data_IF_326324495634
#
_entry.id   IF_326324495634
#
_cell.length_a   1.000
_cell.length_b   1.000
_cell.length_c   1.000
_cell.angle_alpha   90.00
_cell.angle_beta   90.00
_cell.angle_gamma   90.00
#
_symmetry.space_group_name_H-M   'P 1'
#
loop_
_entity.id
_entity.type
_entity.pdbx_description
1 polymer ?
#
# COMPACT_ATOMS: atom_id res chain seq x y z
N UNK A 1 -13.14 -0.24 25.81
CA UNK A 1 -11.91 -0.08 25.77
C UNK A 1 -11.47 1.43 25.20
N UNK A 2 -10.92 2.31 25.52
CA UNK A 2 -10.31 3.73 24.54
C UNK A 2 -9.20 3.22 23.79
N UNK A 3 -9.24 3.60 22.53
CA UNK A 3 -8.37 3.67 21.44
C UNK A 3 -6.90 3.53 21.77
N UNK A 4 -6.63 4.47 22.82
CA UNK A 4 -4.89 4.70 23.48
C UNK A 4 -4.50 3.06 24.35
N UNK A 5 -5.25 2.71 25.02
CA UNK A 5 -4.94 0.81 25.64
C UNK A 5 -4.30 0.01 24.42
N UNK A 6 -5.29 0.06 23.31
CA UNK A 6 -5.55 -0.34 21.91
C UNK A 6 -4.10 -0.42 21.13
N UNK A 7 -3.77 1.23 21.76
CA UNK A 7 -2.55 2.11 20.40
C UNK A 7 -1.37 0.97 21.37
N UNK A 8 -1.32 1.18 22.86
CA UNK A 8 -0.31 0.65 23.67
C UNK A 8 -0.09 -0.57 22.97
N UNK A 9 -0.63 -1.59 22.61
CA UNK A 9 -1.13 -2.94 22.69
C UNK A 9 -0.26 -3.28 21.89
N UNK A 10 -0.56 -2.79 20.44
CA UNK A 10 0.05 -2.80 19.52
C UNK A 10 1.16 -2.63 19.48
N UNK A 11 1.27 -1.09 19.63
CA UNK A 11 3.50 -1.03 20.11
C UNK A 11 4.28 -2.03 20.94
N UNK A 12 3.22 -2.60 21.56
CA UNK A 12 4.09 -3.73 22.81
C UNK A 12 4.46 -4.85 22.11
N UNK A 13 3.35 -5.49 21.27
CA UNK A 13 3.47 -7.09 20.40
C UNK A 13 3.40 -6.48 18.88
N UNK A 14 3.17 -5.77 18.18
CA UNK A 14 3.05 -5.85 16.75
C UNK A 14 4.40 -4.82 16.26
N UNK A 15 4.92 -4.10 16.52
CA UNK A 15 5.94 -2.42 16.53
C UNK A 15 6.98 -3.59 16.71
N UNK A 16 7.60 -4.22 17.79
CA UNK A 16 8.78 -5.44 17.71
C UNK A 16 9.29 -6.23 16.48
N UNK A 17 7.57 -6.35 16.07
CA UNK A 17 7.59 -7.77 14.75
C UNK A 17 7.98 -6.35 13.76
N UNK A 18 7.75 -5.43 13.39
CA UNK A 18 7.38 -4.46 12.23
C UNK A 18 8.96 -4.02 12.50
N UNK A 19 9.33 -3.48 13.60
CA UNK A 19 10.65 -3.34 13.87
C UNK A 19 11.90 -4.38 13.06
N UNK A 20 11.73 -5.29 13.58
CA UNK A 20 12.88 -6.63 13.24
C UNK A 20 12.47 -6.96 11.84
N UNK A 21 11.52 -6.71 11.31
CA UNK A 21 11.21 -6.42 9.38
C UNK A 21 11.65 -5.28 9.12
N UNK A 22 12.51 -4.40 9.84
CA UNK A 22 12.87 -3.30 8.95
C UNK A 22 11.93 -2.00 9.58
N UNK A 23 10.82 -2.24 9.46
CA UNK A 23 10.18 -0.70 9.56
C UNK A 23 10.62 0.11 11.14
N UNK A 24 11.07 1.23 10.63
CA UNK A 24 11.55 2.58 11.62
C UNK A 24 10.17 3.45 11.72
N UNK A 25 10.07 4.31 12.82
CA UNK A 25 9.30 4.95 13.14
C UNK A 25 8.33 5.01 14.21
N UNK A 26 7.62 5.83 14.79
CA UNK A 26 6.62 6.02 16.21
C UNK A 26 5.42 6.48 15.88
N UNK A 27 4.68 6.22 16.75
CA UNK A 27 3.28 6.52 16.81
C UNK A 27 2.04 5.48 15.39
N UNK A 28 1.47 6.07 14.50
CA UNK A 28 0.85 5.53 13.58
C UNK A 28 1.07 4.82 12.75
N UNK A 29 2.18 5.80 12.12
CA UNK A 29 2.55 5.01 10.65
C UNK A 29 4.12 4.76 10.97
N UNK A 30 4.95 3.48 10.50
CA UNK A 30 5.53 3.14 10.65
C UNK A 30 6.24 2.85 8.68
N UNK A 31 7.42 2.94 8.58
CA UNK A 31 8.11 3.39 7.24
C UNK A 31 9.15 1.85 7.33
N UNK A 32 9.32 1.09 6.21
CA UNK A 32 10.22 0.87 6.01
C UNK A 32 11.14 1.45 3.76
N UNK A 33 12.16 1.72 4.15
CA UNK A 33 12.63 2.18 2.82
C UNK A 33 13.98 1.58 2.40
N UNK A 34 13.94 1.04 1.27
CA UNK A 34 15.43 0.36 0.40
C UNK A 34 15.14 0.73 -0.90
N UNK A 35 16.18 1.39 -1.17
CA UNK A 35 16.70 1.73 -2.56
C UNK A 35 15.55 2.78 -2.63
N UNK A 36 14.67 3.06 -4.02
CA UNK A 36 13.71 3.15 -4.38
C UNK A 36 12.26 2.66 -3.74
N UNK A 37 11.97 1.47 -2.88
CA UNK A 37 11.38 0.96 -2.41
C UNK A 37 10.54 1.90 -1.13
N UNK A 38 9.38 1.92 -1.04
CA UNK A 38 8.88 2.58 -0.07
C UNK A 38 8.00 1.59 0.81
N UNK A 39 7.95 1.19 1.73
CA UNK A 39 6.68 0.29 2.49
C UNK A 39 6.11 1.08 3.33
N UNK A 40 4.89 1.26 4.05
CA UNK A 40 4.13 1.81 4.81
C UNK A 40 3.32 1.04 5.60
N UNK A 41 3.29 1.12 6.63
CA UNK A 41 2.15 0.35 8.06
C UNK A 41 1.47 1.46 8.99
N UNK A 42 0.43 1.78 8.78
CA UNK A 42 -0.67 2.50 8.76
C UNK A 42 -1.59 2.41 9.81
N UNK A 43 -1.80 2.53 10.96
CA UNK A 43 -3.31 2.54 11.83
C UNK A 43 -4.29 3.91 12.32
N UNK A 44 -5.39 3.55 11.13
CA UNK A 44 -5.97 5.08 10.82
C UNK A 44 -7.30 3.87 11.72
N UNK A 45 -7.54 5.20 12.91
CA UNK A 45 -8.85 5.11 13.53
C UNK A 45 -10.01 5.52 12.61
N UNK A 46 -10.93 4.40 13.00
CA UNK A 46 -12.50 4.59 12.10
C UNK A 46 -13.48 5.71 12.89
N UNK A 47 -14.20 6.22 11.92
CA UNK A 47 -15.24 7.18 12.13
C UNK A 47 -15.88 7.58 12.97
N UNK A 48 -16.55 6.01 13.79
CA UNK A 48 -16.97 5.72 15.11
C UNK A 48 -16.48 4.90 16.10
N UNK A 49 -15.14 5.85 16.33
CA UNK A 49 -13.96 5.58 17.36
C UNK A 49 -14.19 4.86 17.78
N UNK A 50 -14.50 3.62 17.87
CA UNK A 50 -14.38 2.25 18.65
C UNK A 50 -13.68 1.04 17.61
N UNK A 51 -13.01 1.49 16.43
CA UNK A 51 -12.56 0.45 15.90
C UNK A 51 -11.28 1.01 14.69
N UNK A 52 -10.32 0.48 14.40
CA UNK A 52 -9.25 0.82 13.34
C UNK A 52 -9.08 0.25 11.52
N UNK A 53 -8.51 0.53 10.97
CA UNK A 53 -8.01 0.17 9.89
C UNK A 53 -6.05 -0.03 10.09
N UNK A 54 -6.04 -1.33 9.67
CA UNK A 54 -4.65 -1.72 9.42
C UNK A 54 -3.87 -1.63 8.00
N UNK A 55 -3.70 -0.08 7.72
CA UNK A 55 -3.47 -0.18 5.99
C UNK A 55 -1.91 -0.04 5.69
N UNK A 56 -2.01 -1.10 4.68
CA UNK A 56 -0.58 -1.60 3.99
C UNK A 56 -0.51 -0.69 2.84
N UNK A 57 0.78 -0.12 2.47
CA UNK A 57 1.11 0.87 1.47
C UNK A 57 2.70 0.04 1.08
N UNK A 58 2.81 0.24 -0.68
CA UNK A 58 4.26 -0.06 -0.79
C UNK A 58 4.26 1.17 -2.34
N UNK A 59 5.05 1.88 -2.36
CA UNK A 59 5.37 2.70 -3.12
C UNK A 59 6.67 2.58 -3.85
N UNK A 60 7.00 3.80 -4.65
CA UNK A 60 8.48 3.65 -5.50
C UNK A 60 8.61 4.97 -5.16
N UNK A 61 9.97 5.31 -4.83
CA UNK A 61 10.21 6.75 -5.05
C UNK A 61 9.79 7.49 -6.15
N UNK A 62 10.49 7.30 -7.51
CA UNK A 62 10.23 7.49 -8.23
C UNK A 62 8.73 7.94 -9.17
N UNK A 63 7.89 6.86 -8.43
CA UNK A 63 6.89 7.30 -8.74
C UNK A 63 5.91 8.87 -8.38
N UNK A 64 5.12 9.98 -8.89
CA UNK A 64 4.14 10.84 -8.90
C UNK A 64 3.33 9.71 -7.19
N UNK A 65 3.00 10.32 -6.22
CA UNK A 65 2.19 9.54 -5.66
C UNK A 65 0.73 9.58 -6.15
N UNK A 66 -0.20 8.83 -5.40
CA UNK A 66 -1.87 7.86 -5.70
C UNK A 66 -2.00 9.45 -6.14
N UNK A 67 -2.29 10.49 -5.61
CA UNK A 67 -2.76 11.90 -5.62
C UNK A 67 -2.41 12.66 -6.37
N UNK A 68 -1.42 12.11 -7.14
CA UNK A 68 -0.19 13.27 -8.18
C UNK A 68 0.58 14.04 -7.03
N UNK A 69 1.61 14.53 -7.54
CA UNK A 69 2.98 14.85 -7.03
C UNK A 69 3.87 14.28 -6.43
N UNK A 70 5.27 14.86 -5.93
CA UNK A 70 5.97 13.94 -5.02
C UNK A 70 5.86 13.87 -3.44
N UNK A 71 6.30 13.13 -3.00
CA UNK A 71 6.87 13.44 -1.21
C UNK A 71 7.91 12.68 -1.30
N UNK A 72 8.52 13.38 0.14
CA UNK A 72 10.02 12.67 0.77
C UNK A 72 9.41 11.12 0.99
N UNK A 73 10.54 10.23 0.87
CA UNK A 73 10.04 8.73 0.85
C UNK A 73 10.01 8.86 2.49
N UNK A 74 10.63 9.35 3.74
CA UNK A 74 10.22 9.85 5.10
C UNK A 74 9.14 10.28 5.59
N UNK A 75 8.41 11.16 4.61
CA UNK A 75 7.26 11.52 4.94
C UNK A 75 5.69 10.95 3.87
N UNK A 76 6.44 9.46 2.99
CA UNK A 76 5.37 9.01 2.70
C UNK A 76 4.39 8.47 3.49
N UNK A 77 3.18 8.43 3.36
CA UNK A 77 1.84 7.96 4.23
C UNK A 77 1.35 6.87 3.35
N UNK A 78 0.25 5.89 3.94
CA UNK A 78 0.34 5.03 2.97
C UNK A 78 -1.06 5.69 1.79
N UNK A 79 -1.63 6.72 2.14
CA UNK A 79 -2.45 7.83 1.57
C UNK A 79 -1.58 7.76 0.27
N UNK A 80 -0.48 8.06 0.00
CA UNK A 80 0.43 8.49 -0.90
C UNK A 80 0.69 6.83 -1.98
N UNK A 81 0.56 6.17 -1.39
CA UNK A 81 1.33 4.64 -1.95
C UNK A 81 0.41 4.48 -2.97
N UNK A 82 1.07 3.98 -3.97
CA UNK A 82 0.24 3.37 -5.20
C UNK A 82 0.00 2.22 -4.88
N UNK A 83 0.42 0.67 -4.42
CA UNK A 83 0.36 -0.45 -3.98
C UNK A 83 -0.43 -0.08 -2.56
N UNK A 84 -1.52 -0.41 -2.36
CA UNK A 84 -2.81 -0.26 -0.94
C UNK A 84 -3.44 -1.45 -0.87
N UNK A 85 -3.40 -1.93 0.13
CA UNK A 85 -4.35 -2.85 1.09
C UNK A 85 -4.36 -2.67 2.22
N UNK A 86 -5.76 -3.47 2.78
CA UNK A 86 -5.95 -3.40 4.39
C UNK A 86 -5.20 -4.90 4.89
N UNK A 87 -4.70 -4.90 6.32
CA UNK A 87 -4.64 -5.79 7.01
C UNK A 87 -6.32 -6.11 7.58
N UNK A 88 -6.98 -7.09 7.07
CA UNK A 88 -8.46 -7.67 6.89
C UNK A 88 -8.52 -8.38 8.56
N UNK A 89 -9.50 -8.28 9.43
CA UNK A 89 -10.02 -9.16 10.34
C UNK A 89 -10.56 -10.36 9.52
N UNK A 90 -10.24 -12.02 10.34
CA UNK A 90 -10.63 -12.99 9.97
C UNK A 90 -12.53 -12.95 9.75
N UNK A 91 -12.78 -13.16 8.28
CA UNK A 91 -14.16 -12.78 7.96
C UNK A 91 -15.28 -12.65 9.07
N UNK A 92 -15.42 -13.65 10.00
CA UNK A 92 -15.95 -13.91 11.36
C UNK A 92 -15.97 -12.74 12.04
N UNK A 93 -14.93 -11.76 11.90
CA UNK A 93 -14.34 -10.25 12.96
C UNK A 93 -15.20 -9.04 12.13
N UNK A 94 -16.00 -9.47 11.04
CA UNK A 94 -16.17 -8.52 9.90
C UNK A 94 -15.22 -7.45 9.54
N UNK A 95 -15.16 -6.34 8.26
CA UNK A 95 -13.99 -5.40 7.98
C UNK A 95 -13.23 -4.60 8.57
N UNK A 96 -13.31 -3.96 9.75
CA UNK A 96 -12.22 -3.26 10.98
C UNK A 96 -12.15 -3.89 11.95
N UNK A 97 -10.62 -3.63 12.55
CA UNK A 97 -10.10 -4.01 14.09
C UNK A 97 -11.33 -3.20 15.16
N UNK A 98 -11.79 -3.89 16.22
CA UNK A 98 -12.13 -3.58 17.12
C UNK A 98 -11.51 -3.09 17.83
N UNK A 99 -11.50 -1.82 19.25
CA UNK A 99 -10.53 -2.12 20.06
C UNK A 99 -11.13 -2.98 21.68
N UNK A 100 -12.15 -3.51 21.53
CA UNK A 100 -12.78 -4.39 22.12
C UNK A 100 -13.42 -3.39 23.78
N UNK A 101 -14.03 -4.08 24.47
CA UNK A 101 -14.76 -3.40 25.24
C UNK A 101 -14.04 -3.39 26.63
N UNK A 102 -12.91 -4.53 26.85
CA UNK A 102 -12.49 -5.10 28.04
C UNK A 102 -11.00 -5.02 27.63
N UNK A 103 -9.84 -5.13 28.28
CA UNK A 103 -8.47 -5.15 28.82
C UNK A 103 -8.67 -6.31 27.75
N UNK A 104 -8.78 -7.78 28.57
CA UNK A 104 -8.52 -8.84 27.50
C UNK A 104 -8.83 -9.22 26.20
N UNK A 105 -10.10 -8.07 25.77
CA UNK A 105 -10.64 -8.60 24.12
C UNK A 105 -9.63 -7.59 23.61
N UNK A 106 -9.09 -6.29 23.92
CA UNK A 106 -8.07 -5.81 23.39
C UNK A 106 -6.87 -6.05 23.14
N UNK A 107 -6.12 -7.24 24.12
CA UNK A 107 -5.48 -8.26 24.12
C UNK A 107 -5.39 -9.01 22.71
N UNK A 108 -6.78 -9.81 22.93
CA UNK A 108 -7.02 -10.63 21.92
C UNK A 108 -6.86 -10.09 20.53
N UNK A 109 -7.51 -8.98 20.36
CA UNK A 109 -7.81 -8.53 19.03
C UNK A 109 -6.15 -8.67 18.71
N UNK A 110 -5.31 -7.77 19.69
CA UNK A 110 -3.87 -7.69 19.21
C UNK A 110 -3.48 -8.67 18.60
N UNK A 111 -3.22 -9.78 19.78
CA UNK A 111 -2.85 -11.21 19.53
C UNK A 111 -3.36 -11.73 18.28
N UNK A 112 -4.34 -11.95 18.07
CA UNK A 112 -5.24 -11.67 16.07
C UNK A 112 -4.34 -11.00 15.26
N UNK A 113 -3.92 -9.57 15.52
CA UNK A 113 -3.30 -8.62 14.38
C UNK A 113 -1.81 -9.15 14.65
N UNK A 114 -1.51 -9.61 14.84
CA UNK A 114 0.41 -10.47 15.26
C UNK A 114 -0.28 -11.56 14.60
N UNK A 115 -0.61 -12.06 14.76
CA UNK A 115 -1.29 -13.64 13.83
C UNK A 115 -1.39 -13.11 12.63
N UNK A 116 -2.50 -12.29 12.05
CA UNK A 116 -2.37 -12.27 10.75
C UNK A 116 -1.34 -11.69 9.91
N UNK A 117 -0.95 -10.77 10.95
CA UNK A 117 0.52 -9.89 9.85
C UNK A 117 0.98 -11.22 9.15
N UNK A 118 1.44 -12.53 10.45
CA UNK A 118 2.53 -13.46 10.06
C UNK A 118 2.11 -13.89 8.34
N UNK A 119 0.89 -14.13 8.28
CA UNK A 119 0.02 -14.63 7.03
C UNK A 119 0.50 -13.41 5.72
N UNK A 120 -0.81 -12.47 6.47
CA UNK A 120 -1.63 -11.73 4.76
C UNK A 120 -0.56 -10.21 5.20
N UNK A 121 -0.03 -9.56 6.08
CA UNK A 121 0.79 -8.59 6.34
C UNK A 121 1.65 -8.75 5.74
N UNK A 122 2.80 -9.71 5.70
CA UNK A 122 4.26 -10.48 5.54
C UNK A 122 3.62 -10.78 3.75
N UNK A 123 3.14 -11.32 3.11
CA UNK A 123 2.21 -11.45 2.07
C UNK A 123 1.92 -10.17 0.92
N UNK A 124 1.58 -9.52 1.48
CA UNK A 124 1.26 -8.20 0.70
C UNK A 124 2.72 -7.40 0.66
N UNK A 125 3.17 -6.92 1.68
CA UNK A 125 5.20 -6.94 1.62
C UNK A 125 5.96 -7.41 0.42
N UNK A 126 5.37 -8.98 0.74
CA UNK A 126 6.39 -9.72 0.04
C UNK A 126 6.09 -9.45 -1.52
N UNK A 127 5.02 -9.12 -2.21
CA UNK A 127 5.03 -8.99 -3.49
C UNK A 127 5.51 -8.22 -3.90
N UNK A 128 5.42 -6.61 -3.36
CA UNK A 128 6.53 -5.36 -3.36
C UNK A 128 8.38 -5.48 -2.73
N UNK A 129 8.70 -6.88 -2.34
CA UNK A 129 9.65 -6.40 -1.64
C UNK A 129 11.13 -6.67 -2.48
N UNK A 130 11.21 -6.87 -3.43
CA UNK A 130 12.41 -6.88 -4.28
C UNK A 130 12.65 -6.04 -5.92
N UNK A 131 13.51 -5.28 -5.76
CA UNK A 131 13.79 -4.16 -6.80
C UNK A 131 14.91 -4.74 -7.56
N UNK A 132 15.09 -4.97 -8.77
CA UNK A 132 13.43 -4.65 -9.58
C UNK A 132 12.46 -5.77 -10.03
N UNK A 133 12.85 -6.96 -9.25
CA UNK A 133 12.50 -8.22 -9.77
C UNK A 133 10.56 -8.59 -9.38
N UNK A 134 10.21 -7.76 -8.47
CA UNK A 134 8.96 -8.17 -8.23
C UNK A 134 8.34 -6.88 -9.11
N UNK A 135 8.69 -5.85 -9.31
CA UNK A 135 8.09 -5.02 -10.81
C UNK A 135 7.86 -5.57 -11.86
N UNK A 136 9.41 -6.58 -12.20
CA UNK A 136 9.17 -7.32 -13.49
C UNK A 136 8.31 -8.09 -13.59
N UNK A 137 8.39 -8.52 -12.27
CA UNK A 137 7.14 -9.53 -11.76
C UNK A 137 5.95 -8.92 -12.36
N UNK A 138 5.60 -7.85 -11.81
CA UNK A 138 4.01 -7.41 -11.79
C UNK A 138 3.92 -7.28 -12.95
N UNK A 139 5.35 -6.58 -14.18
CA UNK A 139 4.59 -6.14 -15.08
C UNK A 139 4.24 -7.30 -16.04
N UNK A 140 5.45 -8.61 -15.96
CA UNK A 140 4.39 -9.50 -16.82
C UNK A 140 3.35 -10.36 -16.86
N UNK A 141 3.46 -10.19 -15.10
CA UNK A 141 1.24 -10.69 -14.87
C UNK A 141 0.47 -10.04 -15.02
N UNK A 142 0.71 -8.51 -15.15
CA UNK A 142 -0.61 -7.72 -15.64
C UNK A 142 -1.29 -8.23 -16.82
N UNK A 143 -2.50 -8.29 -17.19
CA UNK A 143 -3.39 -8.15 -18.61
C UNK A 143 -3.68 -6.77 -18.64
N UNK A 144 -3.03 -5.85 -19.46
CA UNK A 144 -3.30 -4.50 -19.51
C UNK A 144 -4.86 -4.52 -19.59
N UNK A 145 -5.65 -5.44 -20.94
CA UNK A 145 -6.61 -5.49 -20.96
C UNK A 145 -7.93 -5.90 -19.70
N UNK A 146 -7.59 -5.92 -18.83
CA UNK A 146 -8.20 -6.64 -17.59
C UNK A 146 -8.11 -5.02 -16.23
N UNK A 147 -6.89 -4.58 -16.18
CA UNK A 147 -6.00 -3.55 -14.81
C UNK A 147 -7.37 -2.12 -15.33
N UNK A 148 -7.24 -1.97 -14.19
CA UNK A 148 -8.15 -0.29 -14.10
C UNK A 148 -7.21 0.87 -15.08
N UNK A 149 -8.06 2.00 -16.15
CA UNK A 149 -6.80 2.53 -16.70
C UNK A 149 -5.64 3.35 -15.79
N UNK A 150 -6.12 3.77 -13.97
CA UNK A 150 -5.33 4.19 -13.02
C UNK A 150 -4.07 3.56 -13.44
N UNK A 151 -4.23 2.48 -12.75
CA UNK A 151 -3.25 1.02 -12.53
C UNK A 151 -2.04 1.04 -13.78
N UNK A 152 -2.79 0.59 -15.02
CA UNK A 152 -2.26 0.48 -16.26
C UNK A 152 -1.18 2.25 -16.57
N UNK A 153 -1.53 3.21 -15.89
CA UNK A 153 -0.57 4.64 -15.97
C UNK A 153 0.54 4.31 -15.17
N UNK A 154 0.46 4.11 -13.68
CA UNK A 154 1.33 3.74 -12.51
C UNK A 154 2.46 2.15 -13.38
N UNK A 155 1.84 1.21 -13.24
CA UNK A 155 2.52 0.01 -14.10
C UNK A 155 3.57 0.73 -15.72
N UNK A 156 2.86 1.55 -16.53
CA UNK A 156 3.55 2.27 -18.06
C UNK A 156 4.51 3.00 -17.19
N UNK A 157 4.70 4.13 -16.24
CA UNK A 157 5.43 4.54 -15.44
C UNK A 157 6.64 4.15 -15.23
N UNK A 158 6.30 2.55 -14.44
CA UNK A 158 7.41 1.42 -14.02
C UNK A 158 8.15 0.76 -14.96
N UNK A 159 7.02 0.63 -16.07
CA UNK A 159 7.98 -0.12 -17.17
C UNK A 159 9.00 0.70 -18.26
N UNK A 160 8.70 2.16 -18.12
CA UNK A 160 9.46 3.37 -18.60
C UNK A 160 10.49 3.29 -17.55
N UNK A 161 10.82 3.23 -16.81
CA UNK A 161 11.57 3.79 -15.32
C UNK A 161 12.62 2.10 -15.51
N UNK A 162 12.05 0.71 -15.98
CA UNK A 162 12.77 0.28 -15.58
C UNK A 162 13.74 -0.23 -17.56
N UNK A 163 13.58 0.83 -18.49
CA UNK A 163 13.80 0.59 -19.56
C UNK A 163 12.51 -0.23 -20.52
N UNK A 164 11.63 -0.68 -20.59
CA UNK A 164 10.72 -1.05 -21.18
C UNK A 164 9.77 -0.92 -21.91
N UNK A 165 10.30 -0.27 -22.71
CA UNK A 165 9.20 1.30 -23.30
C UNK A 165 8.06 0.52 -24.48
N UNK A 166 8.49 -0.62 -24.90
CA UNK A 166 7.64 -1.21 -25.70
C UNK A 166 6.44 -2.08 -24.48
N UNK A 167 6.24 -2.50 -23.38
CA UNK A 167 5.35 -2.71 -22.24
C UNK A 167 4.92 -1.34 -21.76
N UNK A 168 5.65 -0.70 -21.81
CA UNK A 168 4.73 0.90 -21.66
C UNK A 168 3.97 1.70 -22.72
N UNK A 169 3.70 1.59 -23.53
CA UNK A 169 3.63 1.40 -24.63
C UNK A 169 2.27 0.98 -24.68
N UNK A 170 2.39 -0.80 -24.70
CA UNK A 170 0.80 -1.28 -24.72
C UNK A 170 -0.01 -1.24 -23.45
N UNK A 171 0.51 -0.82 -21.99
CA UNK A 171 -0.44 -0.17 -21.35
C UNK A 171 -0.86 1.32 -21.64
N UNK A 172 -0.48 2.46 -22.04
CA UNK A 172 -0.58 3.63 -21.84
C UNK A 172 -1.95 3.46 -23.07
N UNK A 173 -1.61 2.37 -24.17
CA UNK A 173 -2.69 2.38 -25.42
C UNK A 173 -4.35 1.71 -24.89
N UNK A 174 -3.77 0.82 -24.14
CA UNK A 174 -5.26 0.18 -23.22
C UNK A 174 -5.42 0.83 -22.30
N UNK A 175 -4.72 1.61 -21.74
CA UNK A 175 -5.57 2.68 -20.46
C UNK A 175 -6.00 3.17 -21.00
N UNK A 176 -6.19 4.28 -22.34
CA UNK A 176 -6.25 5.18 -22.74
C UNK A 176 -7.43 5.12 -23.62
N UNK A 177 -7.58 3.48 -24.24
CA UNK A 177 -8.64 3.09 -24.85
C UNK A 177 -9.74 2.79 -24.03
N UNK A 178 -9.56 1.81 -22.46
CA UNK A 178 -10.40 2.40 -21.67
C UNK A 178 -11.18 3.35 -20.71
N UNK A 179 -10.02 4.47 -21.00
CA UNK A 179 -10.35 5.54 -19.99
C UNK A 179 -11.34 6.39 -20.23
N UNK A 180 -12.34 7.00 -19.62
CA UNK A 180 -13.58 7.54 -19.53
C UNK A 180 -13.42 8.64 -20.14
N UNK A 181 -14.44 9.83 -21.25
CA UNK A 181 -14.10 10.74 -21.75
C UNK A 181 -13.60 11.73 -20.81
N UNK A 182 -14.76 12.05 -19.62
CA UNK A 182 -14.29 12.62 -18.47
C UNK A 182 -12.96 12.64 -17.85
N UNK A 183 -12.37 11.40 -18.06
CA UNK A 183 -11.41 11.22 -17.26
C UNK A 183 -9.71 11.90 -17.85
N UNK A 184 -10.05 13.74 -17.94
CA UNK A 184 -9.40 14.06 -18.44
C UNK A 184 -7.74 14.63 -18.01
N UNK A 185 -7.42 14.34 -16.70
CA UNK A 185 -6.13 14.53 -15.87
C UNK A 185 -5.20 12.99 -16.24
N UNK A 186 -6.51 11.90 -16.58
CA UNK A 186 -5.71 10.45 -16.18
C UNK A 186 -5.54 10.94 -17.96
N UNK A 187 -6.01 10.67 -18.33
CA UNK A 187 -5.67 10.79 -20.24
C UNK A 187 -4.18 11.98 -20.44
N UNK A 188 -3.91 12.92 -20.10
CA UNK A 188 -2.96 13.97 -20.07
C UNK A 188 -1.86 13.05 -19.70
N UNK A 189 -2.27 12.65 -18.15
CA UNK A 189 -0.82 12.02 -17.53
C UNK A 189 -0.71 10.51 -18.34
N UNK A 190 -1.63 9.79 -19.03
CA UNK A 190 -1.13 8.30 -19.84
C UNK A 190 -0.23 9.40 -20.77
N UNK A 191 -0.88 10.13 -21.89
CA UNK A 191 -0.14 10.80 -22.57
C UNK A 191 1.58 11.48 -22.48
N UNK A 192 1.89 11.77 -21.42
CA UNK A 192 2.95 12.40 -20.98
C UNK A 192 4.13 10.80 -21.06
N UNK A 193 3.71 9.64 -20.32
CA UNK A 193 4.25 8.49 -19.93
C UNK A 193 5.30 8.33 -20.92
N UNK A 194 5.10 8.13 -22.24
CA UNK A 194 6.03 7.96 -23.28
C UNK A 194 6.90 9.27 -23.91
N UNK A 195 6.74 10.45 -23.97
CA UNK A 195 7.39 11.92 -24.16
C UNK A 195 8.46 11.95 -23.67
N UNK A 196 8.80 11.20 -22.77
CA UNK A 196 10.54 11.57 -22.42
C UNK A 196 11.15 10.29 -22.20
#
# INVERSE_FOLDING_TARGET
MNRTVFLKLLAQKLHPVLKAEGFEGTGQTLRRIDGPMIHVFNVQGASGGKKCYLNLGAHLDFLPTEGGGSVAPDATEESHCVFRDRLEPPPAHGSDWAYGQTKEEAEANVDLIVREWAGAGRAFFARYGSYPQSFEQLLREADPKQIHPRNGLHLARIAVHLGDRERARVLVDEALARAPERATSLKADLAEVLAG
#
